data_IF_789454250290
#
_entry.id   IF_789454250290
#
_cell.length_a   1.000
_cell.length_b   1.000
_cell.length_c   1.000
_cell.angle_alpha   90.00
_cell.angle_beta   90.00
_cell.angle_gamma   90.00
#
_symmetry.space_group_name_H-M   'P 1'
#
loop_
_entity.id
_entity.type
_entity.pdbx_description
1 polymer ?
#
# COMPACT_ATOMS: atom_id res chain seq x y z
N UNK A 1 13.14 -11.87 7.07
CA UNK A 1 12.86 -10.15 6.70
C UNK A 1 11.29 -10.17 6.26
N UNK A 2 10.68 -8.84 6.80
CA UNK A 2 9.24 -8.54 6.39
C UNK A 2 9.74 -7.35 5.14
N UNK A 3 9.16 -7.59 4.29
CA UNK A 3 8.90 -6.38 2.95
C UNK A 3 7.50 -6.02 2.74
N UNK A 4 7.58 -4.47 2.96
CA UNK A 4 6.13 -3.60 2.95
C UNK A 4 6.41 -3.47 1.56
N UNK A 5 5.02 -3.78 0.86
CA UNK A 5 4.86 -3.13 -0.59
C UNK A 5 3.45 -1.80 -0.91
N UNK A 6 3.91 -0.73 -0.80
CA UNK A 6 3.17 0.43 -0.47
C UNK A 6 1.99 0.64 -1.86
N UNK A 7 0.77 0.17 -1.75
CA UNK A 7 0.22 -0.01 -2.73
C UNK A 7 -1.17 0.85 -2.69
N UNK A 8 -2.13 1.13 -3.63
CA UNK A 8 -3.28 2.11 -3.85
C UNK A 8 -4.33 0.66 -4.48
N UNK A 9 -3.55 -0.16 -4.86
CA UNK A 9 -4.30 -1.16 -5.53
C UNK A 9 -4.18 -1.00 -7.86
N UNK A 10 -3.36 0.45 -7.44
CA UNK A 10 -3.33 0.50 -9.10
C UNK A 10 -1.99 0.10 -9.31
N UNK A 11 -1.81 0.14 -10.97
CA UNK A 11 -1.23 -0.74 -12.25
C UNK A 11 0.44 -0.22 -11.68
N UNK A 12 0.90 0.52 -11.13
CA UNK A 12 2.50 0.60 -11.14
C UNK A 12 2.54 0.31 -9.82
N UNK A 13 1.58 0.33 -8.39
CA UNK A 13 2.18 -0.31 -7.40
C UNK A 13 2.20 -1.91 -7.15
N UNK A 14 1.08 -2.54 -8.27
CA UNK A 14 1.25 -4.01 -8.38
C UNK A 14 2.06 -4.44 -9.28
N UNK A 15 2.61 -3.63 -10.28
CA UNK A 15 3.66 -3.78 -10.93
C UNK A 15 5.13 -4.03 -10.20
N UNK A 16 5.28 -2.68 -9.30
CA UNK A 16 6.34 -2.78 -8.23
C UNK A 16 6.21 -4.41 -7.04
N UNK A 17 5.18 -4.92 -6.96
CA UNK A 17 4.91 -5.98 -6.27
C UNK A 17 5.76 -7.09 -6.98
N UNK A 18 4.90 -7.03 -8.56
CA UNK A 18 5.23 -8.12 -9.50
C UNK A 18 6.83 -8.02 -9.62
N UNK A 19 7.26 -6.88 -9.98
CA UNK A 19 9.00 -7.09 -9.81
C UNK A 19 9.54 -7.57 -8.88
N UNK A 20 8.91 -7.31 -7.28
CA UNK A 20 9.79 -7.84 -6.68
C UNK A 20 9.79 -9.68 -6.48
N UNK A 21 8.64 -10.39 -6.71
CA UNK A 21 8.55 -11.95 -7.24
C UNK A 21 9.14 -12.08 -7.81
N UNK A 22 9.08 -11.20 -9.20
CA UNK A 22 10.14 -12.09 -10.46
C UNK A 22 11.57 -12.08 -10.25
N UNK A 23 11.87 -10.97 -9.39
CA UNK A 23 13.46 -10.80 -9.45
C UNK A 23 13.99 -11.46 -8.05
N UNK A 24 12.86 -12.02 -7.53
CA UNK A 24 13.27 -12.53 -6.47
C UNK A 24 14.29 -12.10 -5.16
N UNK A 25 13.74 -10.66 -4.81
CA UNK A 25 13.92 -9.91 -4.04
C UNK A 25 13.81 -9.97 -2.93
N UNK A 26 12.11 -10.95 -2.47
CA UNK A 26 11.60 -11.35 -1.54
C UNK A 26 10.33 -12.62 -1.87
N UNK A 27 10.37 -13.44 -0.46
CA UNK A 27 9.32 -14.38 -1.12
C UNK A 27 7.98 -13.54 -0.90
N UNK A 28 7.07 -14.65 -1.18
CA UNK A 28 5.42 -14.25 -1.03
C UNK A 28 5.24 -13.75 0.34
N UNK A 29 6.03 -14.94 1.61
CA UNK A 29 5.47 -14.94 2.65
C UNK A 29 6.33 -14.13 3.58
N UNK A 30 6.99 -13.35 2.65
CA UNK A 30 8.08 -11.98 3.48
C UNK A 30 6.90 -10.67 3.46
N UNK A 31 5.90 -10.93 2.29
CA UNK A 31 5.78 -9.65 2.50
C UNK A 31 4.16 -9.27 2.79
N UNK A 32 4.37 -8.03 2.87
CA UNK A 32 3.17 -7.70 3.59
C UNK A 32 2.54 -6.25 2.35
N UNK A 33 1.40 -5.93 2.31
CA UNK A 33 0.72 -5.34 1.48
C UNK A 33 0.49 -3.89 2.36
N UNK A 34 0.73 -2.59 2.29
CA UNK A 34 0.23 -1.29 3.36
C UNK A 34 -0.27 -0.19 2.39
N UNK A 35 -1.62 -0.09 2.50
CA UNK A 35 -2.47 1.12 1.71
C UNK A 35 -2.45 2.57 2.50
N UNK A 36 -2.36 3.79 2.24
CA UNK A 36 -2.28 4.82 2.93
C UNK A 36 -3.85 4.83 2.43
N UNK A 37 -5.23 5.14 3.51
CA UNK A 37 -6.30 5.55 3.61
C UNK A 37 -6.32 7.08 3.21
N UNK A 38 -6.35 8.54 3.08
CA UNK A 38 -6.39 9.69 2.97
C UNK A 38 -7.54 10.03 3.69
N UNK A 39 -8.00 10.91 4.88
CA UNK A 39 -9.49 11.46 5.18
C UNK A 39 -9.91 12.14 3.70
N UNK A 40 -8.77 12.98 3.21
CA UNK A 40 -8.99 13.61 2.44
C UNK A 40 -8.96 13.42 1.26
N UNK A 41 -10.23 13.32 0.23
CA UNK A 41 -10.36 12.74 -0.94
C UNK A 41 -9.52 13.38 -2.00
N UNK A 42 -9.30 14.90 -1.55
CA UNK A 42 -8.29 15.65 -2.65
C UNK A 42 -7.17 15.56 -2.29
N UNK A 43 -6.27 14.50 -1.56
CA UNK A 43 -4.75 14.02 -1.31
C UNK A 43 -4.34 14.08 -2.43
N UNK A 44 -3.51 14.95 -2.26
CA UNK A 44 -2.15 15.04 -3.56
C UNK A 44 -1.55 13.77 -3.62
N UNK A 45 -0.30 13.63 -2.09
CA UNK A 45 -0.03 12.53 -2.05
C UNK A 45 -0.14 10.92 -2.10
N UNK A 46 -1.31 10.61 -1.97
CA UNK A 46 -1.37 9.22 -1.95
C UNK A 46 -3.09 9.36 -2.97
N UNK A 47 -3.28 8.37 -2.92
CA UNK A 47 -4.14 7.89 -4.20
C UNK A 47 -5.47 7.61 -3.13
N UNK A 48 -6.99 8.34 -3.98
CA UNK A 48 -7.84 8.51 -3.09
C UNK A 48 -8.76 7.25 -3.93
N UNK A 49 -8.96 6.85 -5.08
CA UNK A 49 -9.65 6.58 -6.23
C UNK A 49 -9.95 4.63 -5.52
N UNK A 50 -11.20 4.14 -5.20
CA UNK A 50 -11.36 2.75 -5.23
C UNK A 50 -10.35 1.83 -4.09
N UNK A 51 -9.73 2.75 -3.64
CA UNK A 51 -8.96 2.02 -2.07
C UNK A 51 -9.96 0.93 -1.17
N UNK A 52 -11.00 0.81 -1.09
CA UNK A 52 -12.00 -0.32 -0.85
C UNK A 52 -11.72 -1.50 -1.51
N UNK A 53 -10.62 -1.63 -2.91
CA UNK A 53 -10.53 -3.22 -3.77
C UNK A 53 -9.29 -3.54 -3.11
N UNK A 54 -8.18 -2.78 -2.18
CA UNK A 54 -7.10 -3.24 -1.79
C UNK A 54 -8.06 -4.75 -0.88
N UNK A 55 -8.82 -4.65 -0.16
CA UNK A 55 -9.39 -5.51 0.43
C UNK A 55 -9.33 -6.93 -0.39
N UNK A 56 -10.19 -6.74 -1.97
CA UNK A 56 -10.09 -7.85 -2.87
C UNK A 56 -9.05 -8.33 -2.88
N UNK A 57 -8.10 -7.29 -3.24
CA UNK A 57 -6.67 -7.55 -4.27
C UNK A 57 -5.52 -7.91 -3.13
N UNK A 58 -5.68 -8.04 -1.94
CA UNK A 58 -4.84 -8.55 -0.67
C UNK A 58 -4.87 -10.21 -0.97
N UNK A 59 -6.72 -10.30 -0.55
CA UNK A 59 -7.44 -11.86 -0.96
C UNK A 59 -6.99 -12.67 -1.83
N UNK A 60 -6.83 -12.19 -3.09
CA UNK A 60 -6.80 -12.50 -4.15
C UNK A 60 -5.41 -12.91 -4.72
N UNK A 61 -4.29 -11.72 -4.16
CA UNK A 61 -3.20 -12.22 -3.61
C UNK A 61 -2.60 -13.03 -2.62
N UNK A 62 -3.61 -13.07 -1.75
CA UNK A 62 -3.24 -14.03 0.17
C UNK A 62 -1.88 -13.34 0.59
N UNK A 63 -1.37 -12.11 0.15
CA UNK A 63 -0.63 -11.54 0.85
C UNK A 63 -1.47 -10.28 1.89
N UNK A 64 -0.66 -10.60 3.18
CA UNK A 64 -1.91 -9.66 4.71
C UNK A 64 -1.70 -7.72 4.14
N UNK A 65 -2.82 -7.36 4.13
CA UNK A 65 -2.87 -5.61 4.30
C UNK A 65 -2.96 -5.14 5.24
N UNK A 66 -2.17 -4.74 5.52
CA UNK A 66 -1.90 -3.37 6.59
C UNK A 66 -2.66 -2.27 5.89
N UNK A 67 -3.65 -1.55 6.41
CA UNK A 67 -4.49 -0.46 5.80
C UNK A 67 -4.24 1.18 7.14
N UNK A 68 -3.64 1.78 6.99
CA UNK A 68 -2.78 3.04 7.52
C UNK A 68 -4.36 4.28 7.18
N UNK A 69 -4.90 4.59 8.02
CA UNK A 69 -5.43 6.08 7.84
C UNK A 69 -4.83 7.50 7.78
N UNK A 70 -4.74 8.63 7.03
CA UNK A 70 -4.12 9.35 7.15
C UNK A 70 -4.97 11.02 7.11
N UNK A 71 -4.18 11.63 7.37
CA UNK A 71 -5.32 13.18 7.34
C UNK A 71 -5.34 13.48 5.85
N UNK A 72 -4.28 13.46 5.24
CA UNK A 72 -4.49 13.95 3.81
C UNK A 72 -3.86 15.34 3.63
N UNK A 73 -3.15 15.62 4.79
CA UNK A 73 -2.56 17.35 5.06
C UNK A 73 -1.20 17.18 4.37
N UNK A 74 -0.96 17.93 3.26
CA UNK A 74 0.67 18.03 2.61
C UNK A 74 1.78 18.19 4.10
N UNK A 75 2.86 17.14 3.97
CA UNK A 75 3.84 16.83 4.55
C UNK A 75 3.11 15.77 6.27
N UNK A 76 2.36 15.93 5.87
CA UNK A 76 1.67 15.51 7.90
C UNK A 76 1.02 14.09 7.35
N UNK A 77 0.83 13.73 6.14
CA UNK A 77 0.19 12.40 5.84
C UNK A 77 1.50 11.35 5.70
N UNK A 78 2.68 11.82 4.96
CA UNK A 78 3.87 11.39 5.09
C UNK A 78 4.60 10.88 6.40
N UNK A 79 4.50 11.80 7.57
CA UNK A 79 5.21 11.29 8.65
C UNK A 79 3.98 10.53 9.33
N UNK A 80 2.54 10.42 8.96
CA UNK A 80 1.45 9.79 9.71
C UNK A 80 1.67 8.25 9.09
N UNK A 81 2.19 8.21 8.18
CA UNK A 81 2.35 6.77 7.47
C UNK A 81 3.64 6.54 7.54
N UNK A 82 4.87 7.26 8.30
CA UNK A 82 6.08 7.06 8.68
C UNK A 82 5.68 6.09 10.30
N UNK A 83 5.24 7.09 10.82
CA UNK A 83 4.42 6.67 12.43
C UNK A 83 4.40 5.27 12.37
N UNK A 84 3.29 5.36 11.41
CA UNK A 84 2.22 3.73 11.02
C UNK A 84 2.85 2.58 11.13
N UNK A 85 4.62 2.31 10.42
CA UNK A 85 5.25 1.11 9.94
C UNK A 85 6.41 0.81 10.68
#
# INVERSE_FOLDING_TARGET
MKTVVLTSGGKDSILALHRILDRKLAEKKELILVGAIPKNPESFMFHTVNLHMLDVISNCLEIPLFKVEVSGEEEKEVLELEEAL
#
